data_IF_209635135827
#
_entry.id   IF_209635135827
#
_cell.length_a   1.000
_cell.length_b   1.000
_cell.length_c   1.000
_cell.angle_alpha   90.00
_cell.angle_beta   90.00
_cell.angle_gamma   90.00
#
_symmetry.space_group_name_H-M   'P 1'
#
loop_
_entity.id
_entity.type
_entity.pdbx_description
1 polymer ?
#
# COMPACT_ATOMS: atom_id res chain seq x y z
N UNK A 1 -4.45 -42.89 -7.72
CA UNK A 1 -4.35 -42.19 -6.14
C UNK A 1 -3.51 -40.68 -6.59
N UNK A 2 -3.65 -39.97 -6.66
CA UNK A 2 -3.23 -38.33 -6.32
C UNK A 2 -2.97 -38.04 -5.24
N UNK A 3 -1.52 -38.38 -5.00
CA UNK A 3 -0.89 -37.87 -3.61
C UNK A 3 -1.10 -36.54 -3.33
N UNK A 4 -1.63 -36.26 -2.08
CA UNK A 4 -1.94 -34.93 -1.68
C UNK A 4 -0.67 -34.39 -0.39
N UNK A 5 -0.05 -33.81 -1.40
CA UNK A 5 1.26 -33.19 -1.04
C UNK A 5 1.80 -31.65 -1.68
N UNK A 6 0.49 -30.84 -1.29
CA UNK A 6 -0.25 -29.31 -1.96
C UNK A 6 0.36 -28.41 -0.46
N UNK A 7 -0.10 -29.09 0.51
CA UNK A 7 0.31 -28.46 2.07
C UNK A 7 0.90 -28.19 3.07
N UNK A 8 2.36 -28.07 2.66
CA UNK A 8 3.79 -27.80 3.31
C UNK A 8 2.98 -27.21 4.48
N UNK A 9 3.37 -26.87 5.91
CA UNK A 9 3.02 -26.22 7.14
C UNK A 9 3.97 -24.98 6.91
N UNK A 10 5.13 -25.41 6.44
CA UNK A 10 6.77 -24.14 6.53
C UNK A 10 5.76 -23.33 5.81
N UNK A 11 5.44 -23.67 4.24
CA UNK A 11 5.28 -23.11 2.73
C UNK A 11 4.30 -22.04 3.53
N UNK A 12 3.25 -22.58 3.92
CA UNK A 12 2.05 -21.64 4.77
C UNK A 12 2.07 -20.61 5.18
N UNK A 13 3.00 -21.11 6.65
CA UNK A 13 3.92 -19.70 7.67
C UNK A 13 4.72 -18.75 6.32
N UNK A 14 5.69 -19.25 5.37
CA UNK A 14 5.86 -18.38 4.94
C UNK A 14 4.91 -17.28 3.68
N UNK A 15 3.87 -17.95 3.51
CA UNK A 15 3.22 -16.89 2.69
C UNK A 15 2.05 -16.27 3.61
N UNK A 16 2.24 -16.50 4.72
CA UNK A 16 1.56 -15.62 5.67
C UNK A 16 2.48 -14.32 5.77
N UNK A 17 3.64 -14.41 6.35
CA UNK A 17 4.75 -13.82 6.55
C UNK A 17 5.02 -12.51 5.81
N UNK A 18 4.81 -12.81 4.13
CA UNK A 18 5.08 -12.21 2.84
C UNK A 18 4.14 -11.48 3.21
N UNK A 19 2.87 -11.98 3.37
CA UNK A 19 1.07 -11.00 3.22
C UNK A 19 2.03 -9.95 4.06
N UNK A 20 1.92 -10.75 5.81
CA UNK A 20 2.05 -9.51 6.61
C UNK A 20 3.36 -7.90 5.87
N UNK A 21 4.32 -8.93 5.54
CA UNK A 21 5.36 -7.46 5.56
C UNK A 21 4.85 -6.57 4.35
N UNK A 22 4.27 -7.41 3.39
CA UNK A 22 3.88 -6.50 2.49
C UNK A 22 2.74 -4.99 3.61
N UNK A 23 1.91 -5.61 3.92
CA UNK A 23 0.44 -5.01 4.55
C UNK A 23 1.33 -4.08 5.33
N UNK A 24 2.45 -4.52 6.05
CA UNK A 24 3.67 -3.25 7.04
C UNK A 24 3.99 -2.49 6.36
N UNK A 25 4.67 -2.80 5.18
CA UNK A 25 5.23 -2.08 4.18
C UNK A 25 4.66 -1.20 3.51
N UNK A 26 3.21 -1.47 2.81
CA UNK A 26 2.28 -0.44 2.62
C UNK A 26 1.62 0.78 3.57
N UNK A 27 1.25 -0.09 4.56
CA UNK A 27 0.67 1.37 5.64
C UNK A 27 2.09 2.44 5.83
N UNK A 28 2.85 1.86 6.23
CA UNK A 28 4.58 2.54 6.16
C UNK A 28 4.63 3.58 5.33
N UNK A 29 4.08 3.20 3.71
CA UNK A 29 4.37 3.84 2.45
C UNK A 29 3.22 4.80 2.80
N UNK A 30 2.07 4.91 3.00
CA UNK A 30 1.01 5.50 2.95
C UNK A 30 0.89 6.10 3.88
N UNK A 31 1.42 5.65 5.34
CA UNK A 31 0.85 6.51 6.44
C UNK A 31 2.51 8.09 6.22
N UNK A 32 3.33 7.46 5.50
CA UNK A 32 4.31 8.49 5.04
C UNK A 32 4.43 9.69 4.73
N UNK A 33 2.83 10.16 4.20
CA UNK A 33 2.42 11.29 3.22
C UNK A 33 2.33 12.43 5.13
N UNK A 34 1.95 11.87 5.85
CA UNK A 34 1.71 12.55 7.05
C UNK A 34 2.99 13.18 7.78
N UNK A 35 4.34 12.50 7.26
CA UNK A 35 5.35 13.41 8.28
C UNK A 35 5.79 14.37 7.64
N UNK A 36 5.12 15.14 6.16
CA UNK A 36 5.67 16.13 5.87
C UNK A 36 4.93 17.18 5.83
N UNK A 37 4.89 18.39 6.95
CA UNK A 37 4.41 19.32 6.68
C UNK A 37 4.11 20.47 5.24
N UNK A 38 2.67 20.85 5.06
CA UNK A 38 3.24 21.27 3.43
C UNK A 38 3.78 22.69 3.69
N UNK A 39 5.01 23.06 2.95
CA UNK A 39 5.92 24.37 2.62
C UNK A 39 5.03 25.46 3.09
N UNK A 40 5.31 26.47 4.11
CA UNK A 40 4.21 28.05 4.54
C UNK A 40 3.43 27.75 5.15
N UNK A 41 2.53 26.58 5.37
CA UNK A 41 1.61 25.68 5.90
C UNK A 41 1.52 26.19 7.59
N UNK A 42 0.45 27.12 8.23
CA UNK A 42 0.54 27.48 9.32
C UNK A 42 -0.53 26.20 9.56
N UNK A 43 -1.36 25.76 8.96
CA UNK A 43 -2.61 24.89 9.30
C UNK A 43 -1.97 23.10 8.72
N UNK A 44 -2.30 22.22 10.39
CA UNK A 44 -1.41 21.21 10.70
C UNK A 44 -2.23 19.80 9.85
N UNK A 45 -3.16 20.46 9.11
CA UNK A 45 -4.15 19.54 7.93
C UNK A 45 -5.34 18.71 9.02
N UNK A 46 -5.63 17.75 7.92
CA UNK A 46 -6.33 16.69 8.75
C UNK A 46 -5.45 15.94 9.51
N UNK A 47 -5.90 15.02 10.81
CA UNK A 47 -5.43 14.44 11.55
C UNK A 47 -5.08 12.91 11.06
N UNK A 48 -3.43 12.98 11.06
CA UNK A 48 -3.20 11.46 10.82
C UNK A 48 -4.01 10.42 11.16
N UNK A 49 -4.33 8.83 10.83
CA UNK A 49 -4.74 7.93 11.10
C UNK A 49 -4.64 7.38 12.42
N UNK A 50 -4.93 6.40 13.08
CA UNK A 50 -4.71 6.07 14.52
C UNK A 50 -4.22 5.11 13.68
N UNK A 51 -2.45 5.15 14.62
CA UNK A 51 -1.35 3.94 13.91
C UNK A 51 -0.51 4.28 13.61
N UNK A 52 -0.49 6.29 12.39
CA UNK A 52 0.46 6.81 11.78
C UNK A 52 1.60 6.75 13.06
N UNK A 53 2.77 6.34 12.37
CA UNK A 53 4.29 6.50 13.48
C UNK A 53 4.62 7.86 12.93
N UNK A 54 5.53 8.28 14.09
CA UNK A 54 6.01 9.96 13.37
C UNK A 54 7.71 9.20 12.95
N UNK A 55 8.53 10.07 12.75
CA UNK A 55 9.56 9.92 11.56
C UNK A 55 10.52 8.65 12.14
N UNK A 56 11.01 9.00 13.77
CA UNK A 56 12.08 7.89 14.17
C UNK A 56 11.63 6.51 14.39
N UNK A 57 10.08 6.61 14.52
CA UNK A 57 9.15 4.96 14.95
C UNK A 57 9.06 4.51 13.06
N UNK A 58 8.81 5.22 11.81
CA UNK A 58 9.08 5.25 10.64
C UNK A 58 10.15 4.43 10.51
N UNK A 59 11.34 5.22 10.24
CA UNK A 59 12.78 4.31 10.22
C UNK A 59 12.89 3.03 10.76
N UNK A 60 12.63 3.12 12.22
CA UNK A 60 12.71 1.93 13.01
C UNK A 60 11.85 1.09 12.45
N UNK A 61 10.93 1.26 12.35
CA UNK A 61 10.03 0.12 11.21
C UNK A 61 10.43 -0.56 9.95
N UNK A 62 10.93 0.57 9.35
CA UNK A 62 11.62 -0.16 7.81
C UNK A 62 12.53 -1.01 8.29
N UNK A 63 13.30 -0.40 9.31
CA UNK A 63 14.50 -1.27 9.42
C UNK A 63 14.14 -2.73 9.55
N UNK A 64 12.96 -2.66 10.91
CA UNK A 64 12.49 -3.88 10.97
C UNK A 64 11.79 -4.92 10.10
N UNK A 65 11.14 -4.16 8.96
CA UNK A 65 10.87 -4.56 7.99
C UNK A 65 11.73 -5.74 6.97
N UNK A 66 12.48 -4.37 6.73
CA UNK A 66 13.71 -4.69 6.01
C UNK A 66 14.40 -6.04 6.43
N UNK A 67 14.84 -6.58 7.88
CA UNK A 67 15.01 -7.43 8.47
C UNK A 67 14.31 -8.83 8.44
N UNK A 68 13.31 -8.42 8.76
CA UNK A 68 11.72 -9.55 8.48
C UNK A 68 12.22 -10.21 7.11
N UNK A 69 12.30 -8.89 5.86
CA UNK A 69 12.18 -9.90 5.02
C UNK A 69 13.47 -10.60 4.61
N UNK A 70 15.02 -10.46 4.87
CA UNK A 70 16.08 -10.90 5.04
C UNK A 70 16.08 -12.47 5.87
N UNK A 71 15.23 -12.60 6.88
CA UNK A 71 14.68 -14.00 7.84
C UNK A 71 13.60 -14.55 6.60
N UNK A 72 12.81 -13.72 5.97
CA UNK A 72 11.84 -15.13 4.94
C UNK A 72 13.03 -15.25 3.80
N UNK A 73 13.80 -14.50 3.14
CA UNK A 73 14.54 -14.74 2.28
C UNK A 73 15.63 -16.56 2.67
N UNK A 74 16.12 -16.36 3.95
CA UNK A 74 16.85 -17.47 4.45
C UNK A 74 15.97 -18.05 4.23
N UNK A 75 14.60 -18.53 5.18
CA UNK A 75 13.39 -19.55 5.11
C UNK A 75 13.51 -20.33 3.50
N UNK A 76 12.77 -19.54 2.77
CA UNK A 76 13.00 -19.80 1.73
C UNK A 76 14.34 -20.06 0.46
N UNK A 77 15.42 -20.33 1.02
CA UNK A 77 16.94 -20.76 0.60
C UNK A 77 16.84 -22.09 1.09
N UNK A 78 16.14 -22.05 2.17
CA UNK A 78 16.09 -23.42 3.07
C UNK A 78 15.39 -24.44 2.35
N UNK A 79 14.09 -24.20 2.19
CA UNK A 79 13.08 -24.70 1.18
C UNK A 79 13.30 -25.14 0.23
N UNK A 80 14.31 -24.15 -0.92
CA UNK A 80 14.88 -24.41 -2.29
C UNK A 80 15.67 -25.59 -1.85
N UNK A 81 16.75 -26.06 -1.11
CA UNK A 81 17.28 -26.57 -0.85
C UNK A 81 17.14 -27.97 -0.33
N UNK A 82 16.24 -28.23 0.26
CA UNK A 82 15.24 -28.82 1.35
C UNK A 82 14.11 -29.99 -0.20
N UNK A 83 14.13 -29.13 -0.99
CA UNK A 83 12.65 -29.68 -1.84
C UNK A 83 12.72 -28.90 -3.26
N UNK A 84 14.18 -29.40 -3.49
CA UNK A 84 15.12 -28.40 -5.16
C UNK A 84 13.37 -28.47 -6.51
N UNK A 85 12.90 -29.31 -6.88
CA UNK A 85 11.86 -30.02 -7.58
C UNK A 85 10.47 -29.63 -7.06
N UNK A 86 10.20 -28.61 -5.93
CA UNK A 86 8.69 -28.71 -5.38
C UNK A 86 8.72 -27.13 -4.85
N UNK A 87 7.61 -26.68 -5.06
CA UNK A 87 7.55 -25.04 -4.86
C UNK A 87 8.43 -23.84 -5.42
N UNK A 88 9.50 -24.82 -6.23
CA UNK A 88 10.56 -24.01 -7.33
C UNK A 88 9.51 -22.17 -7.59
N UNK A 89 8.46 -22.40 -8.29
CA UNK A 89 7.75 -21.59 -9.31
C UNK A 89 7.02 -20.39 -7.82
N UNK A 90 6.75 -20.93 -6.65
CA UNK A 90 6.35 -20.18 -5.74
C UNK A 90 7.37 -19.19 -4.80
N UNK A 91 8.34 -20.03 -4.59
CA UNK A 91 9.41 -19.40 -4.51
C UNK A 91 9.99 -18.29 -4.69
N UNK A 92 10.36 -18.51 -6.17
CA UNK A 92 10.40 -17.29 -7.24
C UNK A 92 9.57 -15.92 -7.45
N UNK A 93 8.29 -16.33 -6.72
CA UNK A 93 6.81 -15.37 -6.63
C UNK A 93 7.53 -14.69 -5.85
N UNK A 94 7.25 -15.18 -4.39
CA UNK A 94 7.76 -14.77 -2.93
C UNK A 94 8.98 -13.93 -2.85
N UNK A 95 10.29 -14.50 -3.66
CA UNK A 95 11.24 -13.54 -3.87
C UNK A 95 10.84 -12.20 -4.78
N UNK A 96 10.48 -12.45 -5.30
CA UNK A 96 9.96 -11.28 -6.38
C UNK A 96 9.01 -10.25 -5.47
N UNK A 97 8.58 -10.84 -5.15
CA UNK A 97 7.39 -9.75 -3.83
C UNK A 97 8.48 -9.22 -3.05
N UNK A 98 9.34 -9.90 -1.94
CA UNK A 98 10.05 -9.79 -1.30
C UNK A 98 11.07 -8.36 -1.68
N UNK A 99 11.61 -8.64 -2.49
CA UNK A 99 12.52 -7.53 -3.30
C UNK A 99 11.90 -6.26 -3.73
N UNK A 100 10.46 -6.35 -3.97
CA UNK A 100 9.72 -5.11 -4.42
C UNK A 100 9.34 -4.55 -3.11
N UNK A 101 9.32 -5.32 -1.96
CA UNK A 101 9.03 -4.84 -0.69
C UNK A 101 10.15 -4.01 -0.27
N UNK A 102 11.45 -4.75 -0.39
CA UNK A 102 12.53 -4.05 -0.11
C UNK A 102 12.82 -2.52 -1.50
N UNK A 103 12.45 -2.72 -2.07
CA UNK A 103 12.43 -1.56 -3.14
C UNK A 103 11.79 -0.17 -2.87
N UNK A 104 10.46 -0.40 -2.11
CA UNK A 104 9.48 0.24 -1.89
C UNK A 104 9.89 0.73 -0.66
N UNK A 105 10.62 0.07 0.51
CA UNK A 105 11.17 0.96 1.58
C UNK A 105 12.35 1.40 1.12
N UNK A 106 13.31 0.95 0.20
CA UNK A 106 14.61 1.82 0.65
C UNK A 106 13.76 2.95 0.11
N UNK A 107 12.70 3.39 -0.91
CA UNK A 107 12.96 4.60 -1.67
C UNK A 107 11.86 5.53 -0.55
N UNK A 108 11.16 4.52 0.25
CA UNK A 108 10.21 5.44 1.62
C UNK A 108 11.55 6.09 2.36
N UNK A 109 12.44 5.28 2.86
CA UNK A 109 13.25 5.55 3.79
C UNK A 109 14.50 6.84 3.15
N UNK A 110 14.93 6.90 1.73
CA UNK A 110 15.20 8.11 1.25
C UNK A 110 14.30 9.05 1.00
N UNK A 111 12.68 8.88 0.84
CA UNK A 111 11.71 10.57 1.14
C UNK A 111 11.63 10.58 2.57
N UNK A 112 11.33 10.07 3.67
CA UNK A 112 11.62 10.07 4.53
C UNK A 112 12.93 10.92 5.63
N UNK A 113 13.77 10.40 5.28
CA UNK A 113 14.88 11.09 5.26
C UNK A 113 15.46 12.35 4.71
N UNK A 114 14.54 12.89 3.09
CA UNK A 114 14.28 13.76 2.52
C UNK A 114 13.54 15.03 3.30
N UNK A 115 13.18 15.12 4.59
CA UNK A 115 13.11 15.95 5.12
C UNK A 115 14.15 16.72 5.20
N UNK A 116 15.47 16.45 4.74
CA UNK A 116 16.18 17.61 4.15
C UNK A 116 16.78 18.18 2.97
N UNK A 117 15.71 17.82 2.35
CA UNK A 117 15.14 18.92 1.01
C UNK A 117 15.24 20.49 1.68
N UNK A 118 16.29 20.86 2.39
CA UNK A 118 16.83 22.39 2.04
C UNK A 118 16.18 22.66 0.73
N UNK A 119 15.61 24.16 1.17
CA UNK A 119 14.73 24.77 -0.19
C UNK A 119 16.25 24.66 -1.43
N UNK A 120 15.67 23.62 -2.60
CA UNK A 120 16.62 23.42 -3.26
C UNK A 120 17.60 22.31 -3.32
N UNK A 121 17.08 20.81 -3.77
CA UNK A 121 17.49 20.22 -4.40
C UNK A 121 17.17 20.24 -5.74
N UNK A 122 18.29 20.42 -6.57
CA UNK A 122 17.70 20.90 -7.87
C UNK A 122 16.86 20.17 -9.17
N UNK A 123 17.22 19.08 -8.39
CA UNK A 123 17.04 17.57 -9.59
C UNK A 123 15.53 17.33 -9.25
N UNK A 124 14.70 17.47 -7.90
CA UNK A 124 13.44 16.80 -7.58
C UNK A 124 12.70 17.95 -7.37
N UNK A 125 11.72 18.29 -8.15
CA UNK A 125 10.55 19.52 -8.02
C UNK A 125 9.51 18.74 -6.96
N UNK A 126 8.46 19.27 -6.59
CA UNK A 126 7.49 18.78 -5.62
C UNK A 126 6.43 18.32 -6.45
N UNK A 127 6.29 18.40 -7.72
CA UNK A 127 5.30 17.98 -8.53
C UNK A 127 6.14 16.44 -8.98
N UNK A 128 7.40 16.34 -8.85
CA UNK A 128 7.72 15.10 -8.95
C UNK A 128 7.88 14.06 -7.62
N UNK A 129 7.83 14.82 -6.69
CA UNK A 129 7.50 14.04 -5.07
C UNK A 129 5.86 13.40 -5.51
N UNK A 130 5.17 14.60 -5.79
CA UNK A 130 3.53 14.49 -5.96
C UNK A 130 3.17 13.25 -6.62
N UNK A 131 4.07 13.26 -8.06
CA UNK A 131 3.66 12.12 -9.14
C UNK A 131 4.50 10.66 -8.42
N UNK A 132 5.15 10.48 -7.90
CA UNK A 132 6.10 9.41 -7.06
C UNK A 132 4.41 8.85 -6.03
N UNK A 133 3.81 9.80 -5.15
CA UNK A 133 2.58 9.19 -4.66
C UNK A 133 1.63 9.17 -5.31
N UNK A 134 1.10 9.68 -6.35
CA UNK A 134 0.07 9.45 -7.14
C UNK A 134 0.26 7.92 -7.59
N UNK A 135 1.31 7.42 -8.61
CA UNK A 135 1.46 6.67 -8.87
C UNK A 135 1.52 5.33 -8.29
N UNK A 136 2.19 5.64 -6.98
CA UNK A 136 2.07 4.75 -5.82
C UNK A 136 0.74 4.45 -5.25
N UNK A 137 0.05 5.38 -5.07
CA UNK A 137 -1.62 5.03 -4.93
C UNK A 137 -2.61 4.33 -6.00
N UNK A 138 -1.74 4.86 -7.32
CA UNK A 138 -2.63 3.97 -8.38
C UNK A 138 -2.31 2.72 -8.45
N UNK A 139 -0.90 2.36 -8.49
CA UNK A 139 -0.38 0.73 -8.32
C UNK A 139 -1.27 0.14 -7.43
N UNK A 140 -1.49 0.85 -6.14
CA UNK A 140 -2.23 -0.58 -5.06
C UNK A 140 -3.38 -0.22 -5.29
N UNK A 141 -4.03 0.74 -5.40
CA UNK A 141 -5.20 0.83 -5.96
C UNK A 141 -5.98 -0.67 -6.65
N UNK A 142 -5.26 -0.58 -7.72
CA UNK A 142 -4.85 -1.84 -9.04
C UNK A 142 -4.92 -2.88 -8.40
N UNK A 143 -3.47 -3.24 -7.82
CA UNK A 143 -3.60 -4.52 -6.96
C UNK A 143 -5.12 -5.40 -5.49
N UNK A 144 -5.54 -4.04 -4.82
CA UNK A 144 -6.57 -4.28 -4.14
C UNK A 144 -7.86 -4.39 -5.36
N UNK A 145 -7.96 -3.10 -6.53
CA UNK A 145 -9.20 -4.10 -7.49
C UNK A 145 -9.43 -5.76 -7.82
N UNK A 146 -7.79 -5.84 -8.09
CA UNK A 146 -7.70 -7.18 -8.43
C UNK A 146 -8.15 -8.34 -7.51
N UNK A 147 -7.60 -7.65 -6.42
CA UNK A 147 -7.90 -8.57 -4.95
C UNK A 147 -9.63 -9.28 -4.95
N UNK A 148 -9.87 -7.80 -5.11
CA UNK A 148 -11.54 -7.97 -4.91
C UNK A 148 -12.41 -8.39 -5.88
N UNK A 149 -12.27 -8.13 -7.29
CA UNK A 149 -12.17 -8.85 -8.25
C UNK A 149 -12.60 -10.61 -8.47
N UNK A 150 -11.10 -11.05 -7.86
CA UNK A 150 -11.09 -11.89 -7.29
C UNK A 150 -12.06 -12.87 -6.53
N UNK A 151 -12.47 -11.75 -5.53
CA UNK A 151 -13.45 -12.47 -4.28
C UNK A 151 -14.68 -12.89 -4.92
N UNK A 152 -15.10 -11.76 -6.28
CA UNK A 152 -16.28 -11.38 -6.40
C UNK A 152 -16.68 -12.63 -7.36
N UNK A 153 -15.59 -12.67 -8.17
CA UNK A 153 -15.56 -14.24 -9.26
C UNK A 153 -15.36 -15.37 -8.33
N UNK A 154 -15.45 -15.76 -7.32
CA UNK A 154 -15.25 -16.63 -6.04
C UNK A 154 -16.97 -16.87 -6.09
N UNK A 155 -17.57 -18.18 -7.11
CA UNK A 155 -18.98 -18.75 -7.14
C UNK A 155 -18.30 -19.89 -6.01
N UNK A 156 -18.39 -20.41 -4.30
CA UNK A 156 -18.52 -21.02 -3.84
C UNK A 156 -19.86 -21.52 -2.70
N UNK A 157 -20.34 -22.55 -2.61
CA UNK A 157 -21.33 -22.50 -1.73
C UNK A 157 -20.50 -23.33 -0.19
N UNK A 158 -19.59 -23.46 -0.11
CA UNK A 158 -18.87 -23.86 1.43
C UNK A 158 -19.09 -22.72 2.13
N UNK A 159 -19.20 -23.32 3.12
CA UNK A 159 -19.41 -22.50 4.13
C UNK A 159 -17.79 -22.17 4.91
N UNK A 160 -17.00 -23.01 4.94
CA UNK A 160 -15.61 -22.51 5.51
C UNK A 160 -14.98 -21.59 4.24
N UNK A 161 -14.90 -21.77 2.83
CA UNK A 161 -14.77 -21.36 1.71
C UNK A 161 -15.15 -19.55 1.71
N UNK A 162 -16.61 -19.86 2.35
CA UNK A 162 -17.31 -18.44 2.50
C UNK A 162 -16.94 -17.25 3.62
N UNK A 163 -16.70 -18.12 5.05
CA UNK A 163 -15.85 -17.52 5.81
C UNK A 163 -14.54 -16.82 5.19
N UNK A 164 -13.54 -17.64 4.78
CA UNK A 164 -12.43 -17.54 4.47
C UNK A 164 -12.09 -16.24 3.13
N UNK A 165 -13.43 -16.16 2.57
CA UNK A 165 -13.54 -15.02 1.70
C UNK A 165 -14.28 -13.87 2.76
N UNK A 166 -14.98 -13.84 3.29
CA UNK A 166 -15.16 -12.94 4.29
C UNK A 166 -13.98 -12.15 4.84
N UNK A 167 -12.88 -13.27 5.49
CA UNK A 167 -11.72 -12.24 5.96
C UNK A 167 -10.93 -11.77 5.10
N UNK A 168 -10.84 -12.41 3.99
CA UNK A 168 -9.89 -11.70 2.45
C UNK A 168 -10.94 -10.22 2.54
N UNK A 169 -11.93 -10.18 2.59
CA UNK A 169 -12.65 -9.27 2.34
C UNK A 169 -12.87 -8.09 3.56
N UNK A 170 -12.93 -8.19 4.30
CA UNK A 170 -12.43 -7.36 5.87
C UNK A 170 -11.38 -6.75 5.48
N UNK A 171 -10.29 -7.44 4.94
CA UNK A 171 -8.33 -7.20 4.70
C UNK A 171 -8.66 -5.82 3.78
N UNK A 172 -9.48 -6.00 2.67
CA UNK A 172 -9.89 -5.41 1.86
C UNK A 172 -10.59 -4.27 1.77
N UNK A 173 -11.27 -4.32 2.90
CA UNK A 173 -12.46 -2.77 3.60
C UNK A 173 -11.37 -2.11 4.33
N UNK A 174 -10.44 -2.74 5.06
CA UNK A 174 -9.77 -2.09 5.97
C UNK A 174 -8.43 -1.24 5.27
N UNK A 175 -7.69 -2.12 4.10
CA UNK A 175 -7.00 -1.04 3.08
C UNK A 175 -7.74 -0.44 2.41
N UNK A 176 -8.47 -0.09 1.81
CA UNK A 176 -9.68 0.73 1.24
C UNK A 176 -9.45 1.67 2.03
N UNK A 177 -9.88 1.97 3.14
CA UNK A 177 -10.26 3.03 4.54
C UNK A 177 -8.83 3.63 4.27
N UNK A 178 -7.99 2.77 4.34
CA UNK A 178 -6.19 3.57 5.21
C UNK A 178 -6.06 4.14 3.30
N UNK A 179 -6.22 3.73 2.14
CA UNK A 179 -5.79 4.28 0.75
C UNK A 179 -6.71 5.42 1.42
N UNK A 180 -8.03 5.53 1.41
CA UNK A 180 -8.72 6.50 1.11
C UNK A 180 -8.18 7.53 2.07
N UNK A 181 -7.96 7.53 3.53
CA UNK A 181 -7.82 8.71 4.38
C UNK A 181 -6.09 9.25 3.43
N UNK A 182 -4.98 8.11 2.76
CA UNK A 182 -4.07 8.89 2.77
C UNK A 182 -4.46 9.92 1.11
N UNK A 183 -5.24 9.33 0.45
CA UNK A 183 -5.58 10.17 -1.14
C UNK A 183 -6.34 11.69 -0.44
N UNK A 184 -7.17 11.56 0.56
CA UNK A 184 -7.66 12.53 1.31
C UNK A 184 -6.36 13.65 1.65
N UNK A 185 -5.36 13.37 2.38
CA UNK A 185 -4.37 14.31 2.80
C UNK A 185 -3.36 14.59 1.91
N UNK A 186 -2.86 13.37 0.81
CA UNK A 186 -2.45 13.93 -0.39
C UNK A 186 -2.58 15.25 -1.23
N UNK A 187 -4.55 14.50 -1.35
CA UNK A 187 -5.07 15.88 -1.81
C UNK A 187 -4.96 17.35 -1.18
N UNK A 188 -5.18 17.09 -0.10
CA UNK A 188 -5.36 18.29 0.56
C UNK A 188 -3.89 19.11 0.81
N UNK A 189 -2.84 18.18 0.79
CA UNK A 189 -1.51 18.59 0.68
C UNK A 189 -0.99 19.56 -0.80
N UNK A 190 -1.35 18.96 -1.66
CA UNK A 190 -1.50 19.46 -2.73
C UNK A 190 -1.85 20.35 -3.51
N UNK A 191 -2.86 20.79 -3.09
CA UNK A 191 -3.49 22.00 -2.77
C UNK A 191 -3.07 23.47 -2.47
N UNK A 192 -2.41 22.87 -0.89
CA UNK A 192 -2.02 23.80 0.04
C UNK A 192 -0.21 24.31 -1.33
N UNK A 193 0.50 23.21 -2.15
CA UNK A 193 1.46 23.57 -2.72
C UNK A 193 0.93 23.88 -3.49
N UNK A 194 0.00 24.10 -4.16
CA UNK A 194 -1.09 24.71 -5.43
C UNK A 194 -1.16 26.26 -4.80
N UNK A 195 -1.80 26.51 -4.56
CA UNK A 195 -1.71 27.94 -3.14
C UNK A 195 -0.53 28.75 -3.11
N UNK A 196 0.02 27.76 -2.60
CA UNK A 196 1.41 28.79 -2.01
C UNK A 196 2.65 28.94 -3.42
N UNK A 197 2.18 27.79 -4.47
CA UNK A 197 2.65 28.40 -6.18
C UNK A 197 1.84 29.40 -6.42
N UNK A 198 0.74 29.33 -6.96
CA UNK A 198 0.05 30.64 -7.01
C UNK A 198 0.27 32.26 -6.64
N UNK A 199 0.85 32.13 -5.04
CA UNK A 199 1.10 33.70 -4.85
C UNK A 199 2.63 33.96 -4.88
N UNK A 200 3.29 32.91 -6.06
CA UNK A 200 4.72 33.12 -6.43
C UNK A 200 4.81 34.55 -7.96
N UNK A 201 5.80 35.07 -7.77
CA UNK A 201 5.57 35.45 -8.90
C UNK A 201 5.84 34.74 -10.37
N UNK A 202 5.08 35.15 -11.32
CA UNK A 202 4.84 34.26 -12.68
C UNK A 202 6.24 33.69 -13.24
N UNK A 203 7.17 34.10 -12.83
CA UNK A 203 8.51 33.58 -13.38
C UNK A 203 9.37 32.19 -12.82
N UNK A 204 8.27 32.02 -11.69
CA UNK A 204 8.95 31.13 -10.58
C UNK A 204 7.74 30.05 -10.67
N UNK A 205 6.60 30.47 -10.83
CA UNK A 205 5.28 29.51 -11.13
C UNK A 205 6.01 28.48 -11.89
N UNK A 206 5.69 27.19 -10.83
CA UNK A 206 5.34 25.68 -11.67
C UNK A 206 4.26 25.71 -12.05
N UNK A 207 3.58 25.16 -13.13
CA UNK A 207 2.40 25.06 -13.78
C UNK A 207 2.32 23.41 -14.06
N UNK A 208 3.46 22.68 -14.02
CA UNK A 208 3.38 21.37 -13.70
C UNK A 208 2.20 20.78 -12.08
N UNK A 209 2.14 21.70 -11.43
CA UNK A 209 1.20 21.56 -9.97
C UNK A 209 0.21 21.40 -10.25
N UNK A 210 -0.60 22.46 -11.14
CA UNK A 210 -2.01 22.37 -11.53
C UNK A 210 -2.84 20.86 -11.99
N UNK A 211 -1.50 20.40 -13.02
CA UNK A 211 -1.78 19.21 -13.81
C UNK A 211 -1.59 17.78 -12.74
N UNK A 212 -0.57 17.86 -12.02
CA UNK A 212 -0.56 16.64 -11.10
C UNK A 212 -1.63 16.94 -9.73
N UNK A 213 -2.24 18.46 -9.57
CA UNK A 213 -3.76 18.70 -8.57
C UNK A 213 -5.04 17.44 -9.09
N UNK A 214 -4.98 18.00 -10.51
CA UNK A 214 -6.20 17.63 -11.06
C UNK A 214 -6.04 15.89 -10.95
N UNK A 215 -4.52 15.24 -11.76
CA UNK A 215 -4.40 13.78 -11.39
C UNK A 215 -4.62 12.94 -9.90
N UNK A 216 -4.12 13.87 -8.60
CA UNK A 216 -4.25 13.49 -7.15
C UNK A 216 -5.92 13.14 -6.95
N UNK A 217 -6.50 14.30 -7.57
CA UNK A 217 -7.99 14.10 -7.56
C UNK A 217 -8.70 13.25 -8.04
N UNK A 218 -8.61 13.04 -9.06
CA UNK A 218 -9.21 11.65 -10.32
C UNK A 218 -8.14 10.63 -9.12
N UNK A 219 -7.29 10.71 -8.74
CA UNK A 219 -7.05 9.23 -8.04
C UNK A 219 -7.52 9.05 -6.48
N UNK A 220 -8.30 10.03 -6.02
CA UNK A 220 -8.78 10.24 -4.97
C UNK A 220 -10.29 9.85 -4.89
N UNK A 221 -10.74 10.09 -6.30
CA UNK A 221 -12.22 9.76 -6.74
C UNK A 221 -12.05 8.08 -7.05
N UNK A 222 -11.27 8.01 -7.41
CA UNK A 222 -11.06 6.23 -8.10
C UNK A 222 -10.72 5.28 -6.47
N UNK A 223 -10.32 6.02 -5.70
CA UNK A 223 -10.43 5.40 -4.40
C UNK A 223 -11.50 5.49 -3.73
N UNK A 224 -12.25 6.40 -3.64
CA UNK A 224 -13.22 6.52 -2.67
C UNK A 224 -14.46 6.01 -3.56
N UNK A 225 -14.84 5.32 -4.81
CA UNK A 225 -15.33 4.40 -5.37
C UNK A 225 -15.13 2.89 -5.04
N UNK A 226 -13.65 2.75 -4.95
CA UNK A 226 -13.00 1.17 -4.66
C UNK A 226 -13.61 0.99 -3.05
N UNK A 227 -13.61 1.59 -2.42
CA UNK A 227 -13.74 1.71 -0.66
C UNK A 227 -15.04 1.61 -0.53
N UNK A 228 -16.20 2.05 -1.24
CA UNK A 228 -17.88 2.07 -1.37
C UNK A 228 -17.85 0.94 -1.98
N UNK A 229 -17.11 0.07 -2.84
CA UNK A 229 -17.45 -1.04 -3.79
C UNK A 229 -16.86 -2.34 -2.85
N UNK A 230 -15.94 -2.11 -2.04
CA UNK A 230 -15.41 -2.86 -1.05
C UNK A 230 -16.97 -3.51 0.29
N UNK A 231 -17.66 -1.93 -0.05
CA UNK A 231 -18.46 -2.18 1.41
C UNK A 231 -19.79 -2.85 1.07
N UNK A 232 -19.77 -2.37 -0.25
CA UNK A 232 -21.05 -3.05 -1.21
C UNK A 232 -20.66 -4.82 -1.12
N UNK A 233 -19.62 -5.04 -1.69
CA UNK A 233 -19.32 -6.70 -2.18
C UNK A 233 -19.30 -7.28 -0.54
N UNK A 234 -18.81 -6.46 0.74
CA UNK A 234 -18.76 -7.35 2.18
C UNK A 234 -20.43 -7.34 2.64
N UNK A 235 -21.53 -6.45 2.20
CA UNK A 235 -22.77 -6.59 2.47
C UNK A 235 -23.38 -7.81 1.56
N UNK A 236 -22.92 -7.73 0.54
CA UNK A 236 -23.55 -9.25 -0.22
C UNK A 236 -23.18 -10.59 0.43
N UNK A 237 -21.75 -10.67 0.57
CA UNK A 237 -21.09 -11.95 1.18
C UNK A 237 -21.61 -12.56 2.33
N UNK A 238 -21.90 -11.27 3.05
CA UNK A 238 -22.48 -11.30 4.75
C UNK A 238 -23.65 -12.32 4.71
N UNK A 239 -24.47 -11.20 3.91
CA UNK A 239 -25.63 -11.71 3.40
C UNK A 239 -25.97 -13.05 2.81
N UNK A 240 -25.42 -13.61 1.99
CA UNK A 240 -24.98 -15.43 2.17
C UNK A 240 -24.58 -15.72 2.47
N UNK A 241 -23.83 -15.52 3.64
CA UNK A 241 -23.72 -16.79 4.63
C UNK A 241 -24.57 -16.51 5.68
N UNK A 242 -25.47 -15.64 5.75
CA UNK A 242 -26.63 -15.50 6.83
C UNK A 242 -27.64 -16.47 6.29
N UNK A 243 -28.09 -16.50 4.96
CA UNK A 243 -29.42 -17.21 4.39
C UNK A 243 -28.68 -18.36 4.18
N UNK A 244 -27.54 -18.91 4.64
CA UNK A 244 -27.12 -20.58 5.07
C UNK A 244 -27.11 -20.87 6.18
N UNK A 245 -28.02 -19.92 7.17
CA UNK A 245 -28.11 -20.65 8.87
C UNK A 245 -29.14 -20.99 8.66
#
# INVERSE_FOLDING_TARGET
MTDSTTNDPHFENIAEEVTEVNTDADKLVFYSVYLRPPAGSKDKGPNPPSGSLNKVDSLTKIETIIRRTQEINEKLDEIETNNPDKFFDQVEDYRSDIEDVKKRLKNLRQIINYEQLSEGDPNKSEGSWLTTYKNLLGAKLHKEKNALEEIQESETKDKEELQALCKRLDKSVQNAGLLQECARYLHWFTNRIVETNEALPDSKKDYTLDLVAGWIKTELDKVKDHEQNCFNVKSELEGKLFEGQ
#
